data_IF_028481141886
#
_entry.id   IF_028481141886
#
_cell.length_a   1.000
_cell.length_b   1.000
_cell.length_c   1.000
_cell.angle_alpha   90.00
_cell.angle_beta   90.00
_cell.angle_gamma   90.00
#
_symmetry.space_group_name_H-M   'P 1'
#
loop_
_entity.id
_entity.type
_entity.pdbx_description
1 polymer ?
#
# COMPACT_ATOMS: atom_id res chain seq x y z
N UNK A 1 16.32 -22.95 -2.11
CA UNK A 1 16.97 -21.45 -1.20
C UNK A 1 16.78 -20.53 -2.06
N UNK A 2 15.83 -19.49 -1.72
CA UNK A 2 15.61 -18.56 -2.61
C UNK A 2 16.07 -16.99 -2.17
N UNK A 3 17.13 -16.42 -2.93
CA UNK A 3 17.69 -15.76 -2.24
C UNK A 3 16.88 -13.84 -2.63
N UNK A 4 16.23 -13.76 -1.13
CA UNK A 4 15.46 -12.75 -1.63
C UNK A 4 16.59 -11.18 -1.82
N UNK A 5 16.19 -11.08 -3.15
CA UNK A 5 17.52 -9.68 -3.63
C UNK A 5 16.51 -8.30 -2.53
N UNK A 6 17.46 -8.39 -1.61
CA UNK A 6 17.72 -6.91 -0.62
C UNK A 6 17.93 -5.90 -1.12
N UNK A 7 16.93 -5.35 -2.26
CA UNK A 7 16.86 -4.23 -2.79
C UNK A 7 16.98 -3.08 -1.77
N UNK A 8 17.98 -2.37 -1.84
CA UNK A 8 18.21 -0.88 -0.74
C UNK A 8 17.94 0.33 -1.60
N UNK A 9 17.47 0.98 -1.03
CA UNK A 9 17.06 2.05 -1.26
C UNK A 9 17.70 3.50 -0.71
N UNK A 10 17.67 4.66 -1.10
CA UNK A 10 17.69 5.79 -0.29
C UNK A 10 16.41 6.44 0.16
N UNK A 11 16.23 7.12 1.20
CA UNK A 11 15.27 7.90 1.72
C UNK A 11 15.98 9.21 2.60
N UNK A 12 16.22 10.23 1.41
CA UNK A 12 16.88 11.65 2.32
C UNK A 12 17.95 11.21 2.53
N UNK A 13 19.23 10.35 1.47
CA UNK A 13 20.09 9.88 1.60
C UNK A 13 20.42 8.86 2.03
N UNK A 14 19.65 8.59 3.32
CA UNK A 14 20.16 7.31 3.94
C UNK A 14 19.65 5.89 3.46
N UNK A 15 20.41 4.85 3.37
CA UNK A 15 19.91 3.57 3.08
C UNK A 15 19.10 2.63 3.92
N UNK A 16 18.17 2.30 2.85
CA UNK A 16 16.89 1.67 3.62
C UNK A 16 17.12 0.14 3.27
N UNK A 17 16.77 -0.87 3.57
CA UNK A 17 16.34 -2.01 3.06
C UNK A 17 15.08 -2.45 2.70
N UNK A 18 14.23 -2.56 1.66
CA UNK A 18 13.30 -3.03 1.34
C UNK A 18 12.74 -4.90 1.86
N UNK A 19 12.45 -4.78 2.96
CA UNK A 19 11.75 -6.37 3.34
C UNK A 19 10.43 -6.88 3.27
N UNK A 20 10.14 -8.08 3.46
CA UNK A 20 8.79 -8.63 4.01
C UNK A 20 8.56 -7.88 5.05
N UNK A 21 7.47 -7.45 4.96
CA UNK A 21 6.77 -6.93 6.33
C UNK A 21 5.96 -8.07 7.36
N UNK A 22 6.94 -8.09 8.41
CA UNK A 22 6.56 -9.01 9.15
C UNK A 22 4.91 -8.93 10.15
N UNK A 23 4.60 -10.25 10.74
CA UNK A 23 3.13 -9.97 11.39
C UNK A 23 3.60 -8.97 12.31
N UNK A 24 4.69 -8.42 13.15
CA UNK A 24 4.95 -7.68 14.17
C UNK A 24 4.54 -6.35 13.11
N UNK A 25 4.92 -5.63 12.29
CA UNK A 25 5.35 -4.80 11.24
C UNK A 25 3.50 -4.52 10.85
N UNK A 26 2.99 -5.61 10.82
CA UNK A 26 1.37 -5.00 10.59
C UNK A 26 0.44 -5.39 11.04
N UNK A 27 0.87 -5.53 12.45
CA UNK A 27 0.32 -4.78 13.69
C UNK A 27 0.65 -3.47 13.91
N UNK A 28 1.63 -3.18 13.69
CA UNK A 28 2.14 -1.22 14.26
C UNK A 28 1.16 -1.03 12.86
N UNK A 29 1.33 -0.66 11.91
CA UNK A 29 0.73 -0.33 10.84
C UNK A 29 -0.97 -0.29 11.03
N UNK A 30 -1.50 -1.18 11.52
CA UNK A 30 -2.72 -0.84 12.09
C UNK A 30 -3.03 -0.07 12.91
N UNK A 31 -2.11 0.23 13.42
CA UNK A 31 -2.29 1.44 14.98
C UNK A 31 -1.74 2.30 14.19
N UNK A 32 -0.63 2.58 13.67
CA UNK A 32 -0.76 4.13 13.38
C UNK A 32 -1.55 5.05 11.86
N UNK A 33 -2.21 3.72 11.33
CA UNK A 33 -2.82 4.06 10.05
C UNK A 33 -4.35 4.53 10.42
N UNK A 34 -4.61 5.37 11.23
CA UNK A 34 -6.26 5.96 11.95
C UNK A 34 -7.19 6.21 10.27
N UNK A 35 -6.73 6.46 9.11
CA UNK A 35 -7.34 6.92 8.25
C UNK A 35 -7.43 6.27 6.45
N UNK A 36 -6.13 5.24 6.33
CA UNK A 36 -5.84 5.34 4.75
C UNK A 36 -6.87 3.92 4.54
N UNK A 37 -7.60 2.94 5.56
CA UNK A 37 -8.95 2.31 5.24
C UNK A 37 -9.62 3.12 4.45
N UNK A 38 -10.31 4.62 4.97
CA UNK A 38 -11.30 4.89 4.82
C UNK A 38 -11.15 5.63 3.10
N UNK A 39 -9.82 5.90 3.00
CA UNK A 39 -8.59 6.91 1.79
C UNK A 39 -9.06 5.91 0.70
N UNK A 40 -8.28 4.45 0.87
CA UNK A 40 -8.36 3.37 -0.18
C UNK A 40 -9.86 3.05 -0.46
N UNK A 41 -10.97 3.15 0.37
CA UNK A 41 -12.32 2.88 0.25
C UNK A 41 -12.94 3.93 -0.98
N UNK A 42 -12.78 5.37 -0.20
CA UNK A 42 -13.08 6.55 -1.28
C UNK A 42 -12.42 6.65 -2.42
N UNK A 43 -11.23 6.29 -2.71
CA UNK A 43 -10.58 6.25 -3.98
C UNK A 43 -11.61 5.02 -4.94
N UNK A 44 -11.75 4.00 -4.51
CA UNK A 44 -12.24 2.73 -4.94
C UNK A 44 -13.27 3.01 -5.12
N UNK A 45 -14.78 3.46 -4.41
CA UNK A 45 -15.72 4.12 -4.65
C UNK A 45 -15.98 5.59 -5.88
N UNK A 46 -15.13 6.13 -5.79
CA UNK A 46 -14.80 8.16 -6.68
C UNK A 46 -15.43 7.46 -8.00
N UNK A 47 -16.23 8.00 -8.80
CA UNK A 47 -16.85 8.26 -10.00
C UNK A 47 -15.06 7.86 -10.65
N UNK A 48 -14.88 7.75 -11.71
CA UNK A 48 -13.33 8.35 -12.83
C UNK A 48 -13.52 9.50 -12.63
N UNK A 49 -13.59 10.63 -13.15
CA UNK A 49 -14.09 11.91 -13.20
C UNK A 49 -13.26 12.54 -11.75
N UNK A 50 -13.62 12.19 -10.93
CA UNK A 50 -13.45 13.00 -9.72
C UNK A 50 -11.71 11.95 -9.00
N UNK A 51 -11.59 10.84 -9.71
CA UNK A 51 -10.53 9.94 -8.75
C UNK A 51 -9.37 10.64 -8.63
N UNK A 52 -8.84 11.83 -9.66
CA UNK A 52 -7.16 12.57 -9.69
C UNK A 52 -7.25 13.85 -8.59
N UNK A 53 -8.80 14.79 -8.59
CA UNK A 53 -8.72 15.11 -7.03
C UNK A 53 -8.89 14.59 -5.51
N UNK A 54 -9.95 13.86 -5.83
CA UNK A 54 -9.92 12.99 -4.63
C UNK A 54 -8.86 12.35 -4.09
N UNK A 55 -7.51 12.22 -5.22
CA UNK A 55 -6.60 11.42 -4.97
C UNK A 55 -5.29 12.38 -4.40
N UNK A 56 -5.86 14.06 -4.80
CA UNK A 56 -4.72 14.86 -4.55
C UNK A 56 -5.02 15.06 -3.09
N UNK A 57 -6.43 15.50 -2.61
CA UNK A 57 -6.77 15.66 -1.32
C UNK A 57 -6.36 14.99 -0.40
N UNK A 58 -6.49 13.26 -0.85
CA UNK A 58 -6.49 12.05 0.05
C UNK A 58 -4.88 12.33 -0.01
N UNK A 59 -3.83 12.54 -0.81
CA UNK A 59 -2.67 12.49 -0.42
C UNK A 59 -2.16 13.67 0.55
N UNK A 60 -3.04 14.89 0.21
CA UNK A 60 -2.42 16.14 1.75
C UNK A 60 -2.91 15.78 3.17
N UNK A 61 -4.04 14.47 2.81
CA UNK A 61 -4.24 14.64 4.32
C UNK A 61 -3.76 13.27 4.87
N UNK A 62 -2.91 12.61 3.71
CA UNK A 62 -2.22 11.19 4.22
C UNK A 62 -0.77 11.15 4.25
N UNK A 63 0.01 12.59 4.01
CA UNK A 63 1.50 12.53 4.19
C UNK A 63 1.76 12.11 5.22
N UNK A 64 1.27 12.45 6.47
CA UNK A 64 1.60 12.17 7.70
C UNK A 64 1.61 10.64 7.68
N UNK A 65 0.52 10.11 7.12
CA UNK A 65 -0.21 8.65 7.64
C UNK A 65 1.16 7.70 6.50
N UNK A 66 1.65 8.58 5.59
CA UNK A 66 2.74 8.10 4.34
C UNK A 66 4.21 7.88 5.00
N UNK A 67 4.55 9.02 6.05
CA UNK A 67 5.95 9.34 7.05
C UNK A 67 5.76 8.34 7.72
N UNK A 68 4.59 7.80 8.51
CA UNK A 68 4.42 7.08 10.12
C UNK A 68 4.85 5.62 9.42
N UNK A 69 4.12 4.77 8.29
CA UNK A 69 4.06 4.22 7.59
C UNK A 69 5.89 3.91 7.09
N UNK A 70 6.19 4.58 6.50
CA UNK A 70 7.82 4.71 6.04
C UNK A 70 8.61 4.45 7.40
N UNK A 71 8.26 5.09 8.71
CA UNK A 71 8.98 5.41 9.92
C UNK A 71 8.59 3.38 10.02
N UNK A 72 7.55 3.23 10.10
CA UNK A 72 7.55 1.72 11.35
C UNK A 72 8.33 0.66 9.97
N UNK A 73 8.25 0.89 8.73
CA UNK A 73 8.56 -0.04 7.70
C UNK A 73 10.46 -0.36 7.71
N UNK A 74 10.70 1.01 8.21
CA UNK A 74 12.33 1.39 7.95
C UNK A 74 13.02 1.93 9.07
N UNK A 75 12.27 1.78 10.13
CA UNK A 75 12.70 2.00 11.77
C UNK A 75 13.49 3.30 11.39
N UNK A 76 13.29 4.26 10.52
CA UNK A 76 13.78 5.29 10.38
C UNK A 76 12.59 6.48 11.40
N UNK A 77 13.23 7.79 11.97
CA UNK A 77 12.25 8.71 12.59
C UNK A 77 11.67 9.36 11.45
N UNK A 78 10.13 9.65 12.35
CA UNK A 78 9.38 10.51 11.31
C UNK A 78 9.42 11.83 11.12
N UNK A 79 9.64 12.55 11.78
CA UNK A 79 10.11 14.12 11.39
C UNK A 79 11.41 13.88 10.90
N UNK A 80 12.25 13.00 11.13
CA UNK A 80 13.68 13.06 9.93
C UNK A 80 13.45 12.90 9.11
N UNK A 81 12.04 11.64 8.02
CA UNK A 81 11.58 11.68 6.96
C UNK A 81 10.96 12.55 7.00
N UNK A 82 10.64 13.69 6.95
CA UNK A 82 9.28 14.55 6.67
C UNK A 82 10.17 16.19 6.25
N UNK A 83 11.25 15.99 7.02
CA UNK A 83 12.54 17.00 6.79
C UNK A 83 12.75 16.46 5.55
N UNK A 84 13.20 14.98 5.03
CA UNK A 84 14.81 14.92 4.72
C UNK A 84 14.00 14.04 3.46
N UNK A 85 13.03 13.25 3.19
CA UNK A 85 12.44 12.53 2.30
C UNK A 85 11.63 13.53 1.21
N UNK A 86 11.68 12.70 0.13
CA UNK A 86 11.06 13.18 -1.29
C UNK A 86 10.06 12.50 -1.54
N UNK A 87 8.65 12.86 -1.90
CA UNK A 87 7.45 11.86 -2.50
C UNK A 87 7.79 11.09 -3.24
N UNK A 88 8.72 10.96 -4.43
CA UNK A 88 9.11 10.12 -5.50
C UNK A 88 10.06 8.92 -4.94
N UNK A 89 11.11 9.23 -3.52
CA UNK A 89 11.57 8.61 -2.56
C UNK A 89 10.97 7.19 -1.82
N UNK A 90 10.17 7.83 -1.37
CA UNK A 90 8.95 7.45 -0.64
C UNK A 90 7.98 6.44 -1.64
N UNK A 91 7.38 6.96 -2.82
CA UNK A 91 6.72 6.16 -4.09
C UNK A 91 7.57 5.31 -3.90
N UNK A 92 8.55 5.14 -4.37
CA UNK A 92 9.86 3.82 -5.09
C UNK A 92 9.92 3.32 -3.79
N UNK A 93 9.82 3.32 -2.68
CA UNK A 93 9.82 2.67 -1.56
C UNK A 93 8.70 1.68 -0.85
N UNK A 94 7.59 2.42 -1.78
CA UNK A 94 6.54 1.60 -1.42
C UNK A 94 6.02 0.78 -2.54
N UNK A 95 6.63 0.81 -4.06
CA UNK A 95 6.26 0.34 -4.58
C UNK A 95 7.52 -0.63 -4.99
N UNK A 96 8.62 -0.95 -4.05
CA UNK A 96 9.60 -1.97 -4.01
C UNK A 96 8.83 -2.65 -2.52
N UNK A 97 8.63 -1.96 -2.11
CA UNK A 97 7.71 -3.26 -1.06
C UNK A 97 6.62 -3.87 -1.26
N UNK A 98 5.68 -3.61 -2.01
CA UNK A 98 4.76 -3.92 -2.52
C UNK A 98 4.93 -5.03 -3.35
N UNK A 99 6.04 -5.10 -3.94
CA UNK A 99 6.65 -6.33 -5.19
C UNK A 99 7.11 -7.31 -4.00
N UNK A 100 8.06 -6.67 -2.98
CA UNK A 100 8.65 -7.22 -2.25
C UNK A 100 7.81 -8.99 -1.79
N UNK A 101 6.24 -8.00 -1.15
CA UNK A 101 5.50 -8.66 -0.76
C UNK A 101 4.62 -9.35 -1.27
N UNK A 102 4.45 -9.19 -2.90
CA UNK A 102 3.47 -10.13 -3.52
C UNK A 102 1.67 -9.68 -3.49
N UNK A 103 1.54 -8.37 -3.29
CA UNK A 103 0.68 -7.69 -2.84
C UNK A 103 0.00 -8.11 -3.71
N UNK A 104 0.31 -7.69 -5.30
CA UNK A 104 -0.54 -7.98 -6.39
C UNK A 104 -1.24 -9.25 -6.84
N UNK A 105 -0.62 -10.12 -6.04
CA UNK A 105 -1.12 -11.59 -6.53
C UNK A 105 -1.91 -11.78 -5.14
N UNK A 106 -1.67 -11.07 -3.81
CA UNK A 106 -2.49 -11.63 -2.81
C UNK A 106 -3.79 -10.85 -2.85
N UNK A 107 -4.14 -9.88 -3.73
CA UNK A 107 -4.79 -9.06 -4.19
C UNK A 107 -6.23 -10.29 -5.13
N UNK A 108 -5.30 -10.65 -6.13
CA UNK A 108 -6.10 -11.27 -6.89
C UNK A 108 -6.54 -12.41 -6.82
N UNK A 109 -5.83 -13.30 -5.28
CA UNK A 109 -6.25 -14.44 -5.17
C UNK A 109 -7.64 -14.09 -3.98
N UNK A 110 -7.65 -12.78 -3.09
CA UNK A 110 -8.53 -12.57 -1.87
C UNK A 110 -9.78 -11.96 -3.25
N UNK A 111 -9.76 -11.69 -4.25
CA UNK A 111 -10.78 -11.44 -5.26
C UNK A 111 -11.09 -12.46 -6.03
N UNK A 112 -10.57 -13.54 -6.00
CA UNK A 112 -11.21 -14.99 -6.42
C UNK A 112 -11.74 -15.67 -5.75
N UNK A 113 -10.82 -15.86 -4.43
CA UNK A 113 -11.74 -16.23 -3.30
C UNK A 113 -13.46 -15.36 -2.73
N UNK A 114 -13.28 -14.38 -2.80
CA UNK A 114 -14.70 -13.68 -2.90
C UNK A 114 -15.51 -14.01 -3.91
N UNK A 115 -14.87 -14.28 -5.08
CA UNK A 115 -16.17 -14.37 -6.57
C UNK A 115 -16.47 -15.94 -6.16
N UNK A 116 -15.60 -16.76 -6.11
CA UNK A 116 -16.23 -18.22 -5.07
C UNK A 116 -17.58 -18.43 -4.20
N UNK A 117 -17.10 -17.43 -3.29
CA UNK A 117 -17.78 -17.22 -2.07
C UNK A 117 -19.18 -16.27 -2.21
N UNK A 118 -19.36 -15.86 -3.46
CA UNK A 118 -20.70 -15.36 -3.99
C UNK A 118 -20.81 -15.68 -5.39
N UNK A 119 -21.16 -17.11 -5.63
CA UNK A 119 -21.54 -17.48 -7.06
C UNK A 119 -22.50 -16.77 -7.47
N UNK A 120 -23.01 -15.99 -7.78
CA UNK A 120 -24.61 -15.19 -8.57
C UNK A 120 -24.23 -14.06 -9.69
N UNK A 121 -23.13 -15.11 -10.26
CA UNK A 121 -23.45 -14.31 -11.65
C UNK A 121 -22.82 -15.08 -12.86
N UNK A 122 -22.95 -16.34 -13.07
CA UNK A 122 -23.00 -17.32 -13.96
C UNK A 122 -23.98 -18.27 -14.23
N UNK A 123 -25.43 -17.99 -14.03
CA UNK A 123 -26.60 -18.68 -14.54
C UNK A 123 -27.05 -18.02 -15.35
N UNK A 124 -27.58 -18.70 -16.82
CA UNK A 124 -28.63 -18.21 -17.90
C UNK A 124 -28.24 -16.77 -18.58
N UNK A 125 -27.39 -16.84 -19.82
CA UNK A 125 -28.18 -16.83 -21.31
C UNK A 125 -27.41 -17.75 -21.87
N UNK A 126 -28.61 -19.07 -21.72
CA UNK A 126 -28.17 -20.31 -22.60
C UNK A 126 -30.17 -21.12 -22.50
N UNK A 127 -31.00 -20.29 -22.85
CA UNK A 127 -32.39 -21.07 -23.47
C UNK A 127 -32.74 -19.88 -23.71
N UNK A 128 -33.30 -19.33 -25.36
CA UNK A 128 -34.67 -19.11 -25.72
C UNK A 128 -34.57 -18.85 -26.82
#
# INVERSE_FOLDING_TARGET
>A
MRLLRSDTLKIGGKPVKVGKITIAQWRELFNVINTLPQLLISILVAPQADRLPTFIVAIENSLDDVVNVVSVLTGLDAEWIEQNASIDELVAFFTATARANNFGDVLKNVQSALKLANPETTADQGAE
#
